data_IF_278584307041
#
_entry.id   IF_278584307041
#
_cell.length_a   1.000
_cell.length_b   1.000
_cell.length_c   1.000
_cell.angle_alpha   90.00
_cell.angle_beta   90.00
_cell.angle_gamma   90.00
#
_symmetry.space_group_name_H-M   'P 1'
#
loop_
_entity.id
_entity.type
_entity.pdbx_description
1 polymer ?
#
# COMPACT_ATOMS: atom_id res chain seq x y z
N UNK A 1 19.53 34.77 4.02
CA UNK A 1 18.81 33.92 5.04
C UNK A 1 19.51 33.62 6.53
N UNK A 2 18.40 34.04 7.72
CA UNK A 2 17.88 34.41 8.52
C UNK A 2 18.59 32.66 9.53
N UNK A 3 18.79 33.20 10.41
CA UNK A 3 19.14 32.14 11.67
C UNK A 3 17.64 31.15 11.47
N UNK A 4 16.32 31.61 11.52
CA UNK A 4 15.30 30.87 11.70
C UNK A 4 15.09 30.33 10.43
N UNK A 5 15.20 30.94 9.03
CA UNK A 5 14.74 29.96 7.90
C UNK A 5 15.84 28.77 8.02
N UNK A 6 17.03 29.06 8.49
CA UNK A 6 17.60 27.49 9.01
C UNK A 6 16.94 26.56 9.70
N UNK A 7 16.61 26.99 10.91
CA UNK A 7 15.89 26.22 11.99
C UNK A 7 14.80 25.43 11.19
N UNK A 8 13.55 26.15 10.53
CA UNK A 8 12.62 25.75 9.37
C UNK A 8 12.98 24.43 8.41
N UNK A 9 13.96 24.98 7.68
CA UNK A 9 14.42 24.06 6.87
C UNK A 9 14.60 22.66 7.48
N UNK A 10 15.71 22.96 8.06
CA UNK A 10 15.74 21.10 8.86
C UNK A 10 14.58 20.61 9.25
N UNK A 11 13.97 21.36 10.27
CA UNK A 11 12.93 20.51 10.90
C UNK A 11 11.63 20.00 10.28
N UNK A 12 11.50 20.40 8.92
CA UNK A 12 10.55 20.35 7.55
C UNK A 12 11.13 19.30 7.16
N UNK A 13 12.59 19.04 6.98
CA UNK A 13 12.99 17.78 6.55
C UNK A 13 13.26 16.63 7.33
N UNK A 14 13.46 16.73 8.51
CA UNK A 14 13.00 15.61 9.54
C UNK A 14 11.57 15.33 9.48
N UNK A 15 10.65 16.34 9.54
CA UNK A 15 9.36 15.77 9.50
C UNK A 15 8.67 15.01 8.35
N UNK A 16 9.02 15.44 7.59
CA UNK A 16 9.13 14.73 5.89
C UNK A 16 9.52 13.42 5.82
N UNK A 17 10.91 13.01 6.21
CA UNK A 17 11.63 12.00 6.78
C UNK A 17 10.46 11.16 7.19
N UNK A 18 10.47 11.18 8.60
CA UNK A 18 9.00 10.50 9.36
C UNK A 18 8.21 10.34 8.71
N UNK A 19 7.28 11.16 8.01
CA UNK A 19 6.13 11.15 7.09
C UNK A 19 6.52 9.72 5.94
N UNK A 20 7.29 10.00 5.34
CA UNK A 20 8.09 9.02 4.00
C UNK A 20 8.09 7.55 4.83
N UNK A 21 8.47 7.21 6.27
CA UNK A 21 8.71 6.10 7.09
C UNK A 21 7.47 5.59 7.31
N UNK A 22 6.31 6.22 7.72
CA UNK A 22 5.24 5.56 8.30
C UNK A 22 4.14 5.34 6.76
N UNK A 23 4.46 6.22 6.01
CA UNK A 23 3.69 5.79 4.73
C UNK A 23 4.11 4.33 3.90
N UNK A 24 5.49 3.87 3.95
CA UNK A 24 6.22 2.77 3.78
C UNK A 24 5.58 1.47 4.55
N UNK A 25 5.87 1.86 5.89
CA UNK A 25 5.37 1.07 6.81
C UNK A 25 3.54 0.83 6.69
N UNK A 26 2.48 1.64 6.43
CA UNK A 26 1.61 1.40 6.34
C UNK A 26 1.20 0.61 5.39
N UNK A 27 2.12 1.00 3.67
CA UNK A 27 1.56 0.09 2.58
C UNK A 27 2.14 -1.35 2.42
N UNK A 28 3.17 -1.62 3.47
CA UNK A 28 3.74 -2.89 3.91
C UNK A 28 2.53 -4.01 4.64
N UNK A 29 2.00 -2.73 5.73
CA UNK A 29 0.67 -3.89 5.97
C UNK A 29 -0.09 -3.98 4.75
N UNK A 30 -0.56 -2.71 4.67
CA UNK A 30 -1.60 -3.04 3.20
C UNK A 30 -1.03 -4.20 2.49
N UNK A 31 0.40 -4.57 2.18
CA UNK A 31 0.40 -5.48 1.00
C UNK A 31 -0.07 -7.09 2.05
N UNK A 32 0.08 -7.10 3.38
CA UNK A 32 -0.06 -8.73 4.19
C UNK A 32 -1.68 -8.15 3.82
N UNK A 33 -2.71 -7.45 4.14
CA UNK A 33 -3.86 -7.09 3.71
C UNK A 33 -4.45 -7.52 2.23
N UNK A 34 -3.60 -7.33 1.47
CA UNK A 34 -3.77 -7.78 -0.10
C UNK A 34 -3.71 -9.32 -0.45
N UNK A 35 -2.90 -9.57 0.47
CA UNK A 35 -3.18 -11.45 0.65
C UNK A 35 -3.97 -12.21 1.17
N UNK A 36 -4.31 -11.36 1.81
CA UNK A 36 -5.36 -11.40 2.83
C UNK A 36 -7.39 -11.67 2.18
N UNK A 37 -7.12 -10.55 1.30
CA UNK A 37 -8.69 -10.41 0.86
C UNK A 37 -8.19 -11.24 -0.37
N UNK A 38 -7.22 -11.93 -1.30
CA UNK A 38 -6.98 -13.28 -1.99
C UNK A 38 -7.89 -14.24 -1.54
N UNK A 39 -7.50 -15.10 -0.09
CA UNK A 39 -7.99 -15.52 0.32
C UNK A 39 -9.63 -16.02 0.83
N UNK A 40 -9.73 -14.29 1.03
CA UNK A 40 -10.96 -14.11 1.42
C UNK A 40 -11.99 -14.20 0.09
N UNK A 41 -11.87 -13.78 -1.33
CA UNK A 41 -12.15 -13.90 -2.26
C UNK A 41 -12.52 -15.83 -2.49
N UNK A 42 -11.56 -16.40 -2.30
CA UNK A 42 -11.42 -17.87 -2.55
C UNK A 42 -12.61 -18.92 -1.60
N UNK A 43 -12.59 -17.80 0.06
CA UNK A 43 -13.68 -18.69 0.26
C UNK A 43 -14.82 -18.15 0.17
N UNK A 44 -15.38 -16.62 -0.30
CA UNK A 44 -16.77 -16.19 -0.43
C UNK A 44 -17.35 -16.94 -1.76
N UNK A 45 -16.24 -17.06 -3.25
CA UNK A 45 -16.61 -17.82 -4.23
C UNK A 45 -16.80 -19.34 -3.70
N UNK A 46 -16.79 -19.92 -2.32
CA UNK A 46 -17.22 -21.38 -2.59
C UNK A 46 -18.74 -21.06 -2.03
N UNK A 47 -18.43 -20.42 -1.43
CA UNK A 47 -19.81 -20.29 -0.20
C UNK A 47 -20.86 -19.50 -0.99
N UNK A 48 -21.06 -19.03 -2.15
CA UNK A 48 -22.09 -18.49 -3.06
C UNK A 48 -21.65 -19.14 -4.38
N UNK A 49 -22.69 -20.03 -5.37
CA UNK A 49 -22.44 -20.42 -6.78
C UNK A 49 -22.52 -19.11 -7.45
N UNK A 50 -21.72 -17.71 -8.29
CA UNK A 50 -21.80 -16.92 -8.42
C UNK A 50 -21.36 -16.59 -10.16
N UNK A 51 -22.26 -16.42 -11.49
CA UNK A 51 -21.69 -16.92 -12.35
C UNK A 51 -20.18 -15.90 -12.71
N UNK A 52 -19.43 -15.45 -11.73
CA UNK A 52 -18.47 -14.47 -11.92
C UNK A 52 -17.49 -14.88 -10.95
N UNK A 53 -17.46 -15.82 -10.68
CA UNK A 53 -16.67 -16.33 -9.47
C UNK A 53 -15.26 -16.00 -10.12
N UNK A 54 -14.76 -17.07 -11.23
CA UNK A 54 -13.65 -16.59 -11.69
C UNK A 54 -13.02 -15.20 -12.02
N UNK A 55 -13.59 -14.26 -12.56
CA UNK A 55 -13.19 -12.85 -12.81
C UNK A 55 -12.80 -11.94 -11.23
N UNK A 56 -13.61 -12.38 -10.93
CA UNK A 56 -13.58 -12.08 -8.77
C UNK A 56 -12.13 -12.43 -8.44
N UNK A 57 -11.90 -13.62 -9.20
CA UNK A 57 -10.22 -13.87 -8.39
C UNK A 57 -9.23 -13.25 -9.13
N UNK A 58 -9.39 -12.80 -10.32
CA UNK A 58 -8.67 -12.67 -11.56
C UNK A 58 -7.97 -11.11 -10.90
N UNK A 59 -9.44 -9.89 -10.28
CA UNK A 59 -9.44 -8.74 -10.31
C UNK A 59 -8.53 -9.10 -8.49
N UNK A 60 -8.63 -10.08 -7.77
CA UNK A 60 -8.28 -9.96 -6.52
C UNK A 60 -6.32 -10.28 -6.46
N UNK A 61 -6.26 -11.38 -7.50
CA UNK A 61 -5.04 -11.25 -7.98
C UNK A 61 -4.28 -9.98 -8.71
N UNK A 62 -4.94 -9.37 -9.54
CA UNK A 62 -4.92 -8.58 -9.62
C UNK A 62 -4.37 -6.80 -9.17
N UNK A 63 -5.29 -7.13 -7.88
CA UNK A 63 -5.06 -5.62 -6.98
C UNK A 63 -3.98 -6.40 -6.10
N UNK A 64 -3.48 -7.70 -5.77
CA UNK A 64 -2.34 -7.83 -5.17
C UNK A 64 -1.16 -7.25 -5.43
N UNK A 65 -0.83 -7.51 -7.09
CA UNK A 65 0.29 -7.39 -8.02
C UNK A 65 0.46 -5.83 -8.05
N UNK A 66 -0.88 -5.13 -8.27
CA UNK A 66 -0.95 -3.82 -8.12
C UNK A 66 -0.63 -3.28 -6.80
N UNK A 67 -1.17 -3.68 -5.96
CA UNK A 67 -0.42 -3.32 -3.97
C UNK A 67 1.13 -3.46 -4.31
N UNK A 68 1.81 -4.76 -4.86
CA UNK A 68 3.22 -4.72 -4.80
C UNK A 68 3.97 -3.61 -5.65
N UNK A 69 3.14 -3.13 -6.86
CA UNK A 69 4.27 -2.34 -7.65
C UNK A 69 4.23 -0.87 -6.84
N UNK A 70 2.90 -0.79 -6.56
CA UNK A 70 2.44 0.51 -5.18
C UNK A 70 3.60 0.56 -4.65
N UNK A 71 3.74 -0.20 -3.74
CA UNK A 71 5.12 -0.14 -2.77
C UNK A 71 6.49 -0.45 -3.11
N UNK A 72 7.12 -0.72 -4.65
CA UNK A 72 8.16 -0.81 -4.87
C UNK A 72 7.97 0.60 -5.32
N UNK A 73 7.49 1.08 -6.14
CA UNK A 73 6.95 2.73 -6.87
C UNK A 73 6.94 3.91 -5.18
N UNK A 74 6.80 3.33 -4.02
CA UNK A 74 6.73 4.38 -3.07
C UNK A 74 7.88 4.13 -2.48
N UNK A 75 8.83 3.15 -2.12
CA UNK A 75 10.22 2.82 -1.95
C UNK A 75 11.41 3.77 -3.07
N UNK A 76 11.08 3.72 -3.94
CA UNK A 76 11.53 4.84 -5.09
C UNK A 76 11.56 6.39 -5.04
N UNK A 77 9.73 6.93 -4.88
CA UNK A 77 9.45 7.88 -5.34
C UNK A 77 9.26 8.89 -3.92
N UNK A 78 9.47 7.89 -2.94
CA UNK A 78 8.56 8.85 -1.20
C UNK A 78 10.02 8.64 -0.56
#
# INVERSE_FOLDING_TARGET
MNSNDFLTMFLNAQIWLVVKLFVILALLIYLIFAIVIIRQVDLMTKAINFSLDGILKIIAVIHFVGAIVIFLVALIVL
#
